data_IF_658224897071
#
_entry.id   IF_658224897071
#
_cell.length_a   1.000
_cell.length_b   1.000
_cell.length_c   1.000
_cell.angle_alpha   90.00
_cell.angle_beta   90.00
_cell.angle_gamma   90.00
#
_symmetry.space_group_name_H-M   'P 1'
#
loop_
_entity.id
_entity.type
_entity.pdbx_description
1 polymer ?
#
# COMPACT_ATOMS: atom_id res chain seq x y z
N UNK A 1 11.59 -4.52 -4.80
CA UNK A 1 11.45 -5.42 -6.13
C UNK A 1 10.86 -6.11 -6.52
N UNK A 2 9.56 -6.12 -7.80
CA UNK A 2 9.09 -7.11 -7.67
C UNK A 2 9.61 -8.36 -8.36
N UNK A 3 8.86 -9.17 -7.68
CA UNK A 3 9.35 -11.09 -7.96
C UNK A 3 9.01 -11.43 -9.79
N UNK A 4 10.04 -12.62 -10.06
CA UNK A 4 9.91 -13.14 -10.82
C UNK A 4 8.79 -14.06 -11.10
N UNK A 5 8.44 -14.40 -12.23
CA UNK A 5 7.23 -15.77 -11.67
C UNK A 5 8.05 -16.90 -11.79
N UNK A 6 9.42 -17.14 -12.17
CA UNK A 6 10.05 -18.17 -11.80
C UNK A 6 9.92 -17.72 -10.02
N UNK A 7 10.80 -16.84 -9.81
CA UNK A 7 11.03 -16.91 -8.27
C UNK A 7 9.99 -17.10 -7.30
N UNK A 8 8.79 -16.89 -7.66
CA UNK A 8 7.15 -17.02 -6.96
C UNK A 8 7.04 -18.23 -6.79
N UNK A 9 7.75 -19.41 -7.84
CA UNK A 9 7.53 -20.64 -7.77
C UNK A 9 8.45 -20.99 -6.98
N UNK A 10 9.49 -20.74 -6.38
CA UNK A 10 10.35 -21.39 -5.80
C UNK A 10 10.05 -20.79 -4.04
N UNK A 11 9.74 -20.09 -4.30
CA UNK A 11 9.40 -19.38 -2.77
C UNK A 11 7.45 -19.40 -2.75
N UNK A 12 7.07 -19.97 -3.01
CA UNK A 12 5.56 -20.95 -3.19
C UNK A 12 4.98 -20.69 -1.38
N UNK A 13 5.98 -21.23 -0.79
CA UNK A 13 6.01 -21.25 0.74
C UNK A 13 5.72 -20.35 1.71
N UNK A 14 6.88 -19.15 1.24
CA UNK A 14 7.17 -18.08 2.02
C UNK A 14 6.02 -16.83 1.90
N UNK A 15 6.01 -16.13 2.95
CA UNK A 15 4.85 -15.38 3.09
C UNK A 15 4.77 -14.06 1.98
N UNK A 16 2.97 -14.40 1.63
CA UNK A 16 2.98 -12.91 0.83
C UNK A 16 2.66 -11.38 1.11
N UNK A 17 3.46 -9.85 0.40
CA UNK A 17 3.57 -9.24 1.07
C UNK A 17 3.62 -8.54 -0.78
N UNK A 18 3.07 -7.38 -0.74
CA UNK A 18 3.08 -6.46 -1.54
C UNK A 18 3.98 -5.48 -1.96
N UNK A 19 4.68 -5.86 -3.17
CA UNK A 19 5.75 -4.70 -3.60
C UNK A 19 5.57 -2.99 -3.21
N UNK A 20 4.19 -3.02 -3.93
CA UNK A 20 4.22 -1.20 -4.79
C UNK A 20 2.50 -1.43 -3.96
N UNK A 21 1.86 -0.05 -3.91
CA UNK A 21 0.45 0.06 -3.74
C UNK A 21 -0.19 -0.70 -4.88
N UNK A 22 -1.14 -1.66 -4.51
CA UNK A 22 -1.96 -2.34 -4.99
C UNK A 22 -3.32 -1.86 -4.64
N UNK A 23 -4.03 -1.61 -5.88
CA UNK A 23 -5.89 -0.87 -6.09
C UNK A 23 -6.63 -2.28 -6.22
N UNK A 24 -7.86 -2.03 -5.51
CA UNK A 24 -8.52 -2.71 -5.20
C UNK A 24 -9.15 -3.03 -6.59
N UNK A 25 -9.19 -4.93 -6.78
CA UNK A 25 -9.95 -5.45 -7.93
C UNK A 25 -8.78 -6.14 -8.42
N UNK A 26 -7.84 -5.69 -8.29
CA UNK A 26 -6.16 -6.10 -8.52
C UNK A 26 -6.15 -7.28 -8.74
N UNK A 27 -5.62 -8.46 -9.77
CA UNK A 27 -5.40 -9.51 -10.10
C UNK A 27 -4.03 -9.56 -9.48
N UNK A 28 -3.68 -10.08 -8.20
CA UNK A 28 -2.03 -10.09 -7.83
C UNK A 28 -1.39 -11.81 -9.00
N UNK A 29 -0.41 -10.97 -9.12
CA UNK A 29 0.95 -11.75 -10.52
C UNK A 29 2.15 -11.53 -9.43
N UNK A 30 3.28 -12.58 -9.55
CA UNK A 30 4.38 -12.80 -9.35
C UNK A 30 5.05 -10.75 -9.10
N UNK A 31 4.91 -10.08 -9.87
CA UNK A 31 4.99 -8.86 -10.18
C UNK A 31 4.42 -7.53 -9.04
N UNK A 32 3.41 -8.22 -8.67
CA UNK A 32 2.70 -7.58 -7.55
C UNK A 32 3.48 -7.97 -6.61
N UNK A 33 4.23 -9.24 -6.08
CA UNK A 33 4.73 -9.25 -4.50
C UNK A 33 6.03 -9.13 -4.71
N UNK A 34 6.50 -9.11 -3.38
CA UNK A 34 7.97 -8.28 -2.80
C UNK A 34 8.68 -10.09 -2.54
N UNK A 35 9.82 -9.61 -2.58
CA UNK A 35 10.61 -11.04 -2.66
C UNK A 35 10.57 -11.67 -0.96
N UNK A 36 10.64 -12.42 -0.65
CA UNK A 36 10.87 -12.81 0.47
C UNK A 36 12.17 -13.39 1.25
N UNK A 37 12.88 -13.30 0.58
CA UNK A 37 14.21 -13.33 1.08
C UNK A 37 14.94 -11.72 1.49
N UNK A 38 14.09 -10.66 1.15
CA UNK A 38 14.62 -9.50 1.48
C UNK A 38 13.55 -8.92 3.54
N UNK A 39 12.46 -9.83 3.71
CA UNK A 39 12.03 -9.49 4.76
C UNK A 39 12.60 -9.57 5.86
N UNK A 40 13.53 -10.92 6.40
CA UNK A 40 14.41 -10.56 7.59
C UNK A 40 15.12 -8.96 7.86
N UNK A 41 15.74 -8.47 6.58
CA UNK A 41 15.69 -6.94 6.99
C UNK A 41 15.17 -5.91 7.18
N UNK A 42 13.72 -6.20 6.47
CA UNK A 42 12.73 -5.36 6.67
C UNK A 42 11.93 -5.25 8.00
N UNK A 43 12.38 -6.45 8.48
CA UNK A 43 11.50 -6.85 10.01
C UNK A 43 12.58 -5.94 11.08
N UNK A 44 14.24 -6.56 10.71
CA UNK A 44 14.60 -5.90 11.63
C UNK A 44 15.27 -4.16 11.79
N UNK A 45 14.33 -3.56 10.07
CA UNK A 45 14.58 -2.30 10.23
C UNK A 45 13.51 -1.94 11.09
N UNK A 46 12.55 -2.83 11.14
CA UNK A 46 11.21 -2.16 11.84
C UNK A 46 10.02 -2.16 10.59
N UNK A 47 10.67 -1.97 9.07
CA UNK A 47 9.55 -1.40 8.18
C UNK A 47 8.09 -2.39 7.71
N UNK A 48 9.10 -3.31 8.35
CA UNK A 48 7.85 -4.64 7.96
C UNK A 48 7.10 -5.40 8.82
N UNK A 49 5.67 -6.00 9.20
CA UNK A 49 5.33 -6.56 10.47
C UNK A 49 4.66 -7.58 9.93
N UNK A 50 4.84 -8.55 10.08
CA UNK A 50 4.22 -9.85 9.85
C UNK A 50 3.09 -10.22 11.12
N UNK A 51 1.87 -10.68 10.46
CA UNK A 51 0.78 -11.05 11.37
C UNK A 51 0.89 -12.14 10.80
N UNK A 52 0.15 -12.82 12.24
CA UNK A 52 0.30 -14.64 12.05
C UNK A 52 -1.24 -15.23 10.95
N UNK A 53 -1.70 -14.83 10.65
CA UNK A 53 -2.46 -14.86 9.51
C UNK A 53 -2.44 -14.22 8.02
N UNK A 54 -0.52 -14.38 7.72
CA UNK A 54 -0.51 -14.13 6.68
C UNK A 54 -0.65 -15.26 5.45
N UNK A 55 -1.00 -15.12 4.31
CA UNK A 55 -1.13 -15.75 3.21
C UNK A 55 -0.10 -15.99 2.45
N UNK A 56 0.12 -17.30 1.75
CA UNK A 56 1.52 -17.27 1.20
C UNK A 56 1.45 -17.17 -0.39
N UNK A 57 3.07 -16.95 -1.16
CA UNK A 57 3.06 -16.44 -2.39
C UNK A 57 2.13 -17.31 -3.21
N UNK A 58 2.20 -18.49 -3.26
CA UNK A 58 1.71 -19.90 -4.27
C UNK A 58 0.06 -19.48 -3.91
N UNK A 59 -0.35 -19.09 -2.72
CA UNK A 59 -2.02 -19.02 -2.47
C UNK A 59 -2.30 -17.61 -3.33
N UNK A 60 -1.65 -16.29 -2.97
CA UNK A 60 -2.00 -15.27 -3.65
C UNK A 60 -1.92 -15.07 -5.37
N UNK A 61 -1.00 -15.76 -5.54
CA UNK A 61 -1.22 -15.71 -7.32
C UNK A 61 -2.42 -16.38 -8.31
N UNK A 62 -2.86 -14.89 -8.92
CA UNK A 62 -4.19 -15.05 -9.10
C UNK A 62 -5.35 -14.47 -8.42
N UNK A 63 -4.97 -14.73 -7.24
CA UNK A 63 -6.48 -13.86 -6.02
C UNK A 63 -6.70 -12.46 -6.80
N UNK A 64 -7.83 -12.15 -6.30
CA UNK A 64 -8.15 -10.74 -6.39
C UNK A 64 -7.72 -9.89 -5.18
N UNK A 65 -7.69 -8.87 -4.99
CA UNK A 65 -7.55 -7.46 -4.37
C UNK A 65 -8.71 -7.04 -3.49
N UNK A 66 -9.40 -6.87 -2.27
CA UNK A 66 -10.86 -6.68 -1.86
C UNK A 66 -10.27 -5.00 -1.47
N UNK A 67 -9.42 -4.35 -1.22
CA UNK A 67 -9.48 -3.19 -1.09
C UNK A 67 -7.96 -2.64 -1.54
N UNK A 68 -7.55 -1.09 -1.62
CA UNK A 68 -6.92 -0.92 -2.26
C UNK A 68 -5.60 -0.79 -0.83
N UNK A 69 -4.22 -1.43 -1.14
CA UNK A 69 -3.24 -1.79 0.25
C UNK A 69 -1.87 -0.85 -0.31
N UNK A 70 -1.45 -0.19 0.61
CA UNK A 70 -0.11 0.37 0.42
C UNK A 70 1.18 -0.87 0.33
N UNK A 71 2.42 -0.50 -0.39
CA UNK A 71 3.60 -1.39 -0.12
C UNK A 71 4.11 -1.53 1.03
N UNK A 72 4.57 -3.11 1.05
CA UNK A 72 5.18 -3.84 2.38
C UNK A 72 3.76 -4.09 3.40
N UNK A 73 2.80 -4.02 2.83
CA UNK A 73 1.54 -4.55 3.17
C UNK A 73 1.50 -6.19 3.10
N UNK A 74 1.38 -6.97 4.44
CA UNK A 74 0.94 -8.94 4.32
C UNK A 74 -0.08 -8.59 3.68
N UNK A 75 -0.09 -9.44 2.93
CA UNK A 75 -1.34 -10.19 2.60
C UNK A 75 -2.29 -11.20 3.11
N UNK A 76 -3.64 -10.67 3.37
CA UNK A 76 -4.17 -11.54 4.89
C UNK A 76 -5.81 -12.26 3.78
N UNK A 77 -6.41 -13.09 4.11
CA UNK A 77 -7.33 -13.42 4.14
C UNK A 77 -8.48 -12.64 3.91
N UNK A 78 -8.71 -11.90 5.13
CA UNK A 78 -9.34 -10.38 5.03
C UNK A 78 -9.24 -9.89 3.34
N UNK A 79 -8.53 -9.54 2.68
CA UNK A 79 -8.10 -8.48 2.43
C UNK A 79 -7.60 -9.10 0.39
N UNK A 80 -8.27 -10.47 0.27
CA UNK A 80 -7.51 -11.05 -0.79
C UNK A 80 -9.11 -12.38 -0.87
N UNK A 81 -9.49 -12.12 -2.05
CA UNK A 81 -10.52 -13.27 -2.45
C UNK A 81 -10.12 -14.32 -3.61
N UNK A 82 -10.52 -15.26 -3.65
CA UNK A 82 -10.00 -16.79 -4.66
C UNK A 82 -8.65 -16.96 -4.17
N UNK A 83 -7.94 -16.66 -3.43
CA UNK A 83 -6.43 -17.13 -3.08
C UNK A 83 -6.92 -18.94 -2.95
N UNK A 84 -5.82 -19.54 -3.47
CA UNK A 84 -5.64 -20.94 -3.45
C UNK A 84 -5.81 -21.64 -2.49
N UNK A 85 -6.65 -21.84 -1.39
CA UNK A 85 -6.39 -23.41 -0.51
C UNK A 85 -6.16 -24.16 -0.59
N UNK A 86 -4.45 -24.59 -0.06
CA UNK A 86 -3.65 -25.64 -0.19
C UNK A 86 -4.54 -26.75 0.49
N UNK A 87 -5.54 -26.94 -0.25
CA UNK A 87 -6.20 -28.39 0.53
C UNK A 87 -8.26 -28.41 0.36
N UNK A 88 -8.43 -27.70 -0.59
CA UNK A 88 -9.68 -27.73 -1.01
C UNK A 88 -10.59 -27.22 -1.88
N UNK A 89 -10.94 -27.60 -3.08
CA UNK A 89 -12.10 -27.35 -4.24
C UNK A 89 -12.24 -25.60 -4.72
N UNK A 90 -12.18 -25.86 -6.12
CA UNK A 90 -12.20 -24.63 -6.67
C UNK A 90 -14.26 -24.10 -6.64
N UNK A 91 -13.95 -22.82 -6.43
CA UNK A 91 -14.90 -21.99 -6.37
C UNK A 91 -14.59 -20.96 -7.68
N UNK A 92 -14.66 -20.99 -9.05
CA UNK A 92 -15.18 -20.16 -9.79
C UNK A 92 -16.12 -18.93 -9.33
N UNK A 93 -15.54 -17.66 -9.33
CA UNK A 93 -16.40 -16.52 -9.75
C UNK A 93 -15.85 -15.48 -10.56
N UNK A 94 -16.06 -16.01 -11.65
CA UNK A 94 -15.95 -15.22 -13.52
C UNK A 94 -17.11 -13.93 -13.12
N UNK A 95 -17.19 -13.02 -12.68
CA UNK A 95 -17.51 -11.29 -13.77
C UNK A 95 -16.62 -10.19 -13.76
N UNK A 96 -16.15 -10.06 -14.58
CA UNK A 96 -15.81 -8.22 -15.16
C UNK A 96 -17.11 -8.42 -16.28
N UNK A 97 -17.26 -7.06 -17.30
CA UNK A 97 -16.90 -5.39 -16.31
C UNK A 97 -18.31 -4.38 -15.82
N UNK A 98 -17.99 -3.08 -15.85
CA UNK A 98 -18.76 -1.76 -16.29
C UNK A 98 -18.22 -0.42 -15.62
N UNK A 99 -17.60 -0.42 -16.11
CA UNK A 99 -17.81 0.87 -17.17
C UNK A 99 -18.49 2.33 -16.82
N UNK A 100 -18.07 3.21 -16.71
CA UNK A 100 -17.78 4.48 -17.14
C UNK A 100 -18.54 5.81 -16.18
N UNK A 101 -17.26 6.95 -15.82
CA UNK A 101 -17.53 7.92 -16.18
C UNK A 101 -18.20 9.03 -15.03
N UNK A 102 -17.31 10.08 -14.62
CA UNK A 102 -17.74 11.25 -14.34
C UNK A 102 -18.29 11.26 -12.86
N UNK A 103 -17.46 12.84 -12.06
CA UNK A 103 -17.73 14.28 -12.58
C UNK A 103 -17.04 15.40 -11.72
N UNK A 104 -16.07 16.35 -12.11
CA UNK A 104 -15.31 16.39 -11.69
C UNK A 104 -16.25 18.07 -10.47
N UNK A 105 -15.77 18.11 -9.13
CA UNK A 105 -15.97 19.09 -8.99
C UNK A 105 -14.80 19.81 -7.87
N UNK A 106 -14.25 21.03 -8.53
CA UNK A 106 -12.83 21.97 -7.56
C UNK A 106 -14.17 22.32 -6.39
N UNK A 107 -13.55 22.79 -5.35
CA UNK A 107 -13.00 23.98 -4.48
C UNK A 107 -12.71 23.59 -3.11
N UNK A 108 -11.20 23.80 -2.94
CA UNK A 108 -11.10 24.06 -1.72
C UNK A 108 -11.64 24.80 -0.36
N UNK A 109 -11.02 25.27 0.75
CA UNK A 109 -10.21 24.84 1.92
C UNK A 109 -11.30 25.18 2.72
N UNK A 110 -11.54 24.08 3.87
CA UNK A 110 -11.83 24.63 5.09
C UNK A 110 -10.56 23.13 5.86
N UNK A 111 -9.80 24.16 6.81
CA UNK A 111 -8.87 23.25 7.44
C UNK A 111 -8.41 23.90 9.02
N UNK A 112 -9.80 23.51 9.86
CA UNK A 112 -9.40 23.84 11.65
C UNK A 112 -8.96 22.42 12.65
N UNK A 113 -8.38 22.95 12.97
CA UNK A 113 -7.41 21.82 13.99
C UNK A 113 -7.20 20.31 13.71
N UNK A 114 -5.96 20.05 14.28
CA UNK A 114 -4.84 20.52 15.39
C UNK A 114 -3.32 21.14 14.13
N UNK A 115 -2.79 21.52 14.75
CA UNK A 115 -1.74 21.91 14.29
C UNK A 115 -1.33 23.11 13.83
N UNK A 116 -1.36 24.63 14.48
CA UNK A 116 -1.43 26.25 13.51
C UNK A 116 -0.02 26.15 13.10
N UNK A 117 -0.45 25.81 11.65
CA UNK A 117 0.88 26.62 10.93
C UNK A 117 0.39 27.59 10.46
N UNK A 118 1.76 29.25 10.58
CA UNK A 118 1.41 30.37 10.42
C UNK A 118 1.79 30.45 9.22
N UNK A 119 1.68 31.28 8.11
CA UNK A 119 2.45 31.51 7.27
C UNK A 119 2.25 33.13 6.80
N UNK A 120 3.56 33.96 6.87
CA UNK A 120 3.34 35.67 6.60
C UNK A 120 4.66 36.01 5.53
N UNK A 121 4.01 36.78 4.88
CA UNK A 121 5.15 37.35 3.73
C UNK A 121 5.19 38.71 3.89
N UNK A 122 6.90 38.58 4.37
CA UNK A 122 7.11 40.31 4.96
C UNK A 122 8.47 40.64 4.06
N UNK A 123 8.67 41.40 3.00
CA UNK A 123 10.13 42.21 2.48
C UNK A 123 10.41 41.22 1.79
N UNK A 124 10.07 40.21 1.11
CA UNK A 124 10.54 39.25 -0.13
C UNK A 124 11.08 37.65 0.75
N UNK A 125 10.56 37.78 2.02
CA UNK A 125 10.96 36.51 2.98
C UNK A 125 9.71 36.13 3.01
N UNK A 126 9.64 34.50 2.47
CA UNK A 126 8.34 33.81 3.38
C UNK A 126 8.95 33.06 4.88
N UNK A 127 7.90 33.58 5.90
CA UNK A 127 7.95 32.92 6.84
C UNK A 127 7.20 31.50 7.87
N UNK A 128 7.32 30.98 8.02
CA UNK A 128 7.04 29.79 8.33
C UNK A 128 6.79 29.58 10.05
N UNK A 129 5.83 29.53 10.76
CA UNK A 129 5.63 28.99 12.45
C UNK A 129 5.02 27.97 12.29
N UNK A 130 5.82 26.67 12.81
CA UNK A 130 4.96 25.60 13.46
C UNK A 130 4.74 25.35 14.64
N UNK A 131 3.86 25.37 15.36
CA UNK A 131 3.64 25.60 16.86
C UNK A 131 3.95 24.11 17.56
N UNK A 132 3.34 22.87 16.24
CA UNK A 132 3.25 21.50 16.67
C UNK A 132 4.51 21.08 16.85
N UNK A 133 5.01 20.07 18.16
CA UNK A 133 5.97 19.47 18.09
C UNK A 133 7.96 19.93 18.42
N UNK A 134 8.12 21.15 17.98
CA UNK A 134 9.58 21.69 18.38
C UNK A 134 9.12 22.97 18.59
N UNK A 135 8.58 24.30 18.26
CA UNK A 135 8.81 25.73 17.36
C UNK A 135 9.62 25.56 16.57
N UNK A 136 9.12 25.74 15.23
CA UNK A 136 10.25 25.50 14.41
C UNK A 136 9.78 26.66 13.02
N UNK A 137 10.67 27.77 13.33
CA UNK A 137 10.74 29.11 12.46
C UNK A 137 11.40 29.03 11.02
N UNK A 138 11.33 28.97 9.44
CA UNK A 138 11.59 28.37 8.57
C UNK A 138 11.46 30.02 8.19
N UNK A 139 12.62 30.39 7.69
CA UNK A 139 12.96 32.05 6.84
C UNK A 139 13.16 32.04 5.42
N UNK A 140 12.52 31.63 3.99
CA UNK A 140 12.78 31.69 2.65
C UNK A 140 13.21 32.93 2.17
N UNK A 141 14.08 33.21 1.49
CA UNK A 141 14.14 34.60 0.81
C UNK A 141 13.17 34.06 -0.29
N UNK A 142 12.53 34.71 -1.63
CA UNK A 142 11.61 34.88 -2.65
C UNK A 142 12.17 35.14 -3.56
#
# INVERSE_FOLDING_TARGET
MSMSAEHAEELKNEPAVVCCRTEEGTILSADNLEDPDIFPDMIDSGLLTMPEDHLKVGQVIGAKLLKTIDSLTPLTPAIVEGYKEIGGEEVKKEEAPKAEETVEVLEAPEVCAEGCTVASVEGGILKIKIEEGRGIDIELPL
#
